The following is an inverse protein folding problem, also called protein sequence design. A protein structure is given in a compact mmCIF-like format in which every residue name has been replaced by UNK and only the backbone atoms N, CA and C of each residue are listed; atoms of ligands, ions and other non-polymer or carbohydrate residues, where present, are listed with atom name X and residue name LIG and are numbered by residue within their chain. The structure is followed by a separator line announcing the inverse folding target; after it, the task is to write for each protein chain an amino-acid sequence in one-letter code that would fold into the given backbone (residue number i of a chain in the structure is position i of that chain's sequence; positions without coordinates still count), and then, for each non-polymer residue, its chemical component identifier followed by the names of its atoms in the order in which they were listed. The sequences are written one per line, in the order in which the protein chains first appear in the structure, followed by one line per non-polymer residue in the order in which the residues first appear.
data_IF_998210348350
#
_entry.id   IF_998210348350
#
_cell.length_a   1.000
_cell.length_b   1.000
_cell.length_c   1.000
_cell.angle_alpha   90.00
_cell.angle_beta   90.00
_cell.angle_gamma   90.00
#
_symmetry.space_group_name_H-M   'P 1'
#
loop_
_entity.id
_entity.type
_entity.pdbx_description
1 polymer ?
#
# COMPACT_ATOMS: atom_id res chain seq x y z
N UNK A 1 -13.52 13.24 -57.80
CA UNK A 1 -14.06 13.98 -56.46
C UNK A 1 -13.05 12.81 -55.70
N UNK A 2 -12.39 13.55 -54.73
CA UNK A 2 -11.32 12.51 -54.13
C UNK A 2 -12.07 12.78 -52.66
N UNK A 3 -12.27 11.23 -52.17
CA UNK A 3 -12.71 10.96 -50.87
C UNK A 3 -11.55 11.35 -49.54
N UNK A 4 -11.99 12.40 -48.50
CA UNK A 4 -11.92 12.69 -47.60
C UNK A 4 -10.95 11.47 -46.78
N UNK A 5 -9.68 10.93 -46.74
CA UNK A 5 -9.22 9.65 -45.67
C UNK A 5 -8.32 10.25 -44.74
N UNK A 6 -8.62 10.89 -43.81
CA UNK A 6 -7.36 12.05 -42.99
C UNK A 6 -7.92 11.77 -41.71
N UNK A 7 -9.21 11.08 -41.10
CA UNK A 7 -9.36 10.65 -39.92
C UNK A 7 -9.62 9.57 -39.10
N UNK A 8 -8.97 8.68 -39.77
CA UNK A 8 -9.10 7.50 -38.94
C UNK A 8 -7.49 7.51 -37.87
N UNK A 9 -6.36 8.05 -39.01
CA UNK A 9 -5.04 7.40 -38.09
C UNK A 9 -4.95 8.13 -36.87
N UNK A 10 -5.56 9.41 -36.73
CA UNK A 10 -5.41 10.11 -35.36
C UNK A 10 -6.63 9.06 -34.53
N UNK A 11 -7.80 8.60 -34.62
CA UNK A 11 -8.54 8.34 -33.23
C UNK A 11 -7.65 6.92 -33.17
N UNK A 12 -6.39 5.91 -33.87
CA UNK A 12 -5.69 4.96 -33.64
C UNK A 12 -5.05 4.99 -32.65
N UNK A 13 -4.49 6.26 -33.01
CA UNK A 13 -2.86 6.72 -32.21
C UNK A 13 -3.23 7.02 -30.58
N UNK A 14 -4.23 7.95 -30.64
CA UNK A 14 -5.04 8.76 -29.35
C UNK A 14 -5.69 7.13 -28.47
N UNK A 15 -5.93 6.22 -28.93
CA UNK A 15 -6.51 5.26 -28.23
C UNK A 15 -5.40 4.40 -27.75
N UNK A 16 -4.22 3.80 -28.85
CA UNK A 16 -3.67 3.24 -28.55
C UNK A 16 -2.49 3.67 -27.03
N UNK A 17 -2.18 5.46 -27.14
CA UNK A 17 -1.41 6.14 -25.79
C UNK A 17 -2.25 5.89 -24.25
N UNK A 18 -3.92 5.95 -24.81
CA UNK A 18 -4.64 5.61 -23.58
C UNK A 18 -4.46 4.13 -22.85
N UNK A 19 -4.37 3.30 -24.19
CA UNK A 19 -4.53 1.93 -23.39
C UNK A 19 -2.89 1.93 -22.86
N UNK A 20 -1.82 2.05 -23.57
CA UNK A 20 -0.48 1.93 -23.08
C UNK A 20 -0.22 3.30 -21.39
N UNK A 21 -0.94 3.82 -21.56
CA UNK A 21 -0.71 4.52 -20.29
C UNK A 21 -1.85 3.80 -19.05
N UNK A 22 -2.84 3.43 -19.31
CA UNK A 22 -3.63 2.16 -18.35
C UNK A 22 -3.48 0.98 -18.35
N UNK A 23 -2.60 0.22 -19.35
CA UNK A 23 -1.49 -0.56 -19.16
C UNK A 23 -0.49 -0.33 -17.92
N UNK A 24 0.00 1.12 -18.08
CA UNK A 24 1.06 1.21 -17.38
C UNK A 24 0.96 1.50 -15.36
N UNK A 25 0.04 1.80 -15.65
CA UNK A 25 -0.87 2.29 -14.20
C UNK A 25 -1.28 0.84 -13.76
N UNK A 26 -2.20 0.07 -14.29
CA UNK A 26 -2.89 -1.27 -13.85
C UNK A 26 -0.96 -2.36 -13.51
N UNK A 27 0.22 -2.15 -14.41
CA UNK A 27 1.17 -3.05 -14.01
C UNK A 27 1.51 -2.67 -12.87
N UNK A 28 1.83 -0.88 -12.54
CA UNK A 28 2.35 -0.76 -11.38
C UNK A 28 1.19 -0.66 -10.22
N UNK A 29 0.07 -0.38 -10.30
CA UNK A 29 -0.90 -1.06 -9.10
C UNK A 29 -0.73 -2.47 -8.79
N UNK A 30 -0.64 -3.19 -9.65
CA UNK A 30 -0.38 -4.54 -9.58
C UNK A 30 0.96 -5.10 -8.63
N UNK A 31 2.04 -4.57 -9.37
CA UNK A 31 3.11 -4.62 -8.31
C UNK A 31 3.24 -4.05 -6.98
N UNK A 32 2.51 -3.07 -6.73
CA UNK A 32 2.19 -2.43 -5.40
C UNK A 32 1.48 -3.33 -4.62
N UNK A 33 0.49 -4.08 -5.24
CA UNK A 33 -0.43 -4.88 -4.34
C UNK A 33 -0.19 -5.83 -3.77
N UNK A 34 1.42 -6.15 -4.74
CA UNK A 34 1.80 -7.86 -4.95
C UNK A 34 3.14 -7.37 -3.34
N UNK A 35 3.87 -6.13 -3.62
CA UNK A 35 4.68 -5.94 -2.44
C UNK A 35 3.95 -5.29 -1.38
N UNK A 36 2.26 -4.85 -1.23
CA UNK A 36 1.97 -4.93 0.19
C UNK A 36 1.23 -6.52 0.84
N UNK A 37 1.05 -7.66 -0.07
CA UNK A 37 0.72 -8.70 0.12
C UNK A 37 2.22 -9.72 1.01
N UNK A 38 3.23 -9.43 0.13
CA UNK A 38 4.37 -9.84 0.78
C UNK A 38 4.95 -9.38 1.84
N UNK A 39 4.62 -7.92 2.58
CA UNK A 39 4.88 -7.68 3.69
C UNK A 39 3.93 -8.06 4.69
N UNK A 40 2.63 -8.47 4.26
CA UNK A 40 1.33 -8.95 5.33
C UNK A 40 2.18 -10.75 5.13
N UNK A 41 2.48 -11.28 4.18
CA UNK A 41 3.01 -12.47 4.38
C UNK A 41 4.10 -12.89 5.30
N UNK A 42 4.74 -11.93 4.91
CA UNK A 42 6.06 -12.26 6.05
C UNK A 42 5.77 -11.83 7.18
N UNK A 43 4.89 -10.93 7.60
CA UNK A 43 4.84 -10.32 8.80
C UNK A 43 3.82 -11.68 9.46
N UNK A 44 3.24 -12.44 8.85
CA UNK A 44 1.85 -13.47 9.63
C UNK A 44 3.60 -14.25 9.83
N UNK A 45 4.45 -14.49 9.27
CA UNK A 45 4.92 -16.05 9.12
C UNK A 45 5.71 -14.97 10.45
N UNK A 46 6.46 -13.83 10.86
CA UNK A 46 7.23 -13.82 11.97
C UNK A 46 6.22 -13.84 13.53
N UNK A 47 5.05 -13.35 12.89
CA UNK A 47 4.56 -13.78 14.17
C UNK A 47 3.78 -15.02 14.09
N UNK A 48 3.45 -16.15 13.80
CA UNK A 48 3.45 -17.63 14.04
C UNK A 48 5.00 -18.10 14.49
N UNK A 49 5.70 -18.13 13.74
CA UNK A 49 6.95 -18.06 14.78
C UNK A 49 7.47 -17.66 16.08
N UNK A 50 6.54 -16.28 16.30
CA UNK A 50 6.70 -16.09 17.42
C UNK A 50 5.84 -16.35 18.64
N UNK A 51 4.65 -16.74 18.10
CA UNK A 51 3.96 -17.59 19.24
C UNK A 51 4.44 -18.90 19.16
N UNK A 52 4.83 -20.00 18.54
CA UNK A 52 5.42 -21.03 18.98
C UNK A 52 6.95 -20.65 19.78
N UNK A 53 7.21 -19.96 19.85
CA UNK A 53 8.19 -19.75 20.75
C UNK A 53 8.28 -19.14 22.01
N UNK A 54 6.81 -18.34 21.95
CA UNK A 54 6.03 -17.75 23.04
C UNK A 54 5.49 -19.07 23.60
N UNK A 55 5.05 -19.63 23.15
CA UNK A 55 4.26 -20.83 23.91
C UNK A 55 5.11 -21.90 25.01
N UNK A 56 6.66 -22.29 24.08
CA UNK A 56 7.63 -22.82 24.39
C UNK A 56 8.42 -22.22 25.87
N UNK A 57 8.51 -20.69 25.86
CA UNK A 57 8.71 -19.90 26.57
C UNK A 57 7.96 -19.78 27.87
N UNK A 58 6.46 -19.83 27.74
CA UNK A 58 5.54 -20.05 28.75
C UNK A 58 5.54 -21.57 29.07
N UNK A 59 6.06 -22.27 28.39
CA UNK A 59 6.18 -23.77 28.95
C UNK A 59 7.27 -23.85 30.39
N UNK A 60 8.31 -22.74 30.21
CA UNK A 60 8.94 -22.67 31.44
C UNK A 60 8.71 -22.34 32.77
N UNK A 61 9.51 -23.18 33.18
CA UNK A 61 8.81 -23.01 34.86
C UNK A 61 10.14 -22.06 35.71
N UNK A 62 10.72 -21.55 35.46
CA UNK A 62 11.47 -20.74 35.71
C UNK A 62 11.84 -19.55 35.33
N UNK A 63 12.19 -18.39 35.91
CA UNK A 63 12.91 -16.50 34.92
C UNK A 63 14.62 -17.52 34.03
N UNK A 64 15.16 -18.16 34.70
CA UNK A 64 16.41 -18.64 34.31
C UNK A 64 16.25 -19.31 32.88
N UNK A 65 14.80 -20.51 33.08
CA UNK A 65 14.94 -20.86 31.79
C UNK A 65 14.33 -20.28 30.69
N UNK A 66 13.33 -18.79 30.76
CA UNK A 66 12.94 -18.02 29.93
C UNK A 66 13.98 -17.43 29.21
N UNK A 67 15.03 -16.72 29.83
CA UNK A 67 15.79 -15.75 29.53
C UNK A 67 16.41 -16.17 28.17
N UNK A 68 16.87 -17.23 28.28
CA UNK A 68 17.63 -17.83 26.87
C UNK A 68 16.82 -17.65 25.56
N UNK A 69 15.57 -17.42 25.45
CA UNK A 69 14.68 -17.01 24.38
C UNK A 69 14.46 -15.89 24.01
N UNK A 70 14.69 -14.97 25.03
CA UNK A 70 14.93 -13.26 24.66
C UNK A 70 16.02 -13.32 23.51
N UNK A 71 16.77 -13.40 23.54
CA UNK A 71 18.12 -14.12 22.09
C UNK A 71 16.88 -13.93 20.92
N UNK A 72 16.43 -15.52 20.77
CA UNK A 72 16.05 -15.74 19.29
C UNK A 72 14.52 -14.69 19.18
N UNK A 73 13.61 -14.29 20.26
CA UNK A 73 12.61 -12.92 19.83
C UNK A 73 13.57 -11.76 19.54
N UNK A 74 14.32 -11.15 19.96
CA UNK A 74 15.60 -9.95 19.88
C UNK A 74 16.05 -9.67 18.00
N UNK A 75 16.75 -11.39 17.82
CA UNK A 75 16.57 -11.60 16.40
C UNK A 75 15.14 -11.93 15.32
N UNK A 76 14.48 -12.34 15.73
CA UNK A 76 13.24 -12.03 14.69
C UNK A 76 12.61 -10.14 14.47
N UNK A 77 12.99 -9.98 15.97
CA UNK A 77 12.13 -8.29 15.90
C UNK A 77 13.15 -7.70 14.83
N UNK A 78 14.64 -7.58 15.28
CA UNK A 78 15.65 -6.79 14.58
C UNK A 78 15.38 -7.49 12.71
N UNK A 79 15.18 -8.35 12.59
CA UNK A 79 15.42 -9.31 11.06
C UNK A 79 13.54 -9.01 10.06
N UNK A 80 12.95 -8.56 11.15
CA UNK A 80 11.45 -8.22 10.93
C UNK A 80 11.30 -6.78 11.23
N UNK A 81 12.30 -5.73 11.50
CA UNK A 81 12.15 -4.56 11.22
C UNK A 81 13.16 -3.96 9.99
N UNK A 82 13.95 -4.71 10.09
CA UNK A 82 14.54 -4.46 8.78
C UNK A 82 14.02 -4.95 7.57
N UNK A 83 13.15 -5.44 7.37
CA UNK A 83 12.31 -6.03 6.34
C UNK A 83 11.18 -5.24 6.49
N UNK A 84 10.55 -4.74 7.28
CA UNK A 84 9.73 -3.78 7.23
C UNK A 84 9.53 -1.85 6.67
N UNK A 85 11.40 -1.86 7.01
CA UNK A 85 11.98 -0.48 6.64
C UNK A 85 12.30 -0.68 5.26
N UNK A 86 12.80 -1.69 4.31
CA UNK A 86 12.84 -2.29 3.74
C UNK A 86 11.52 -2.14 2.08
N UNK A 87 10.70 -3.22 2.88
CA UNK A 87 9.21 -3.32 1.79
C UNK A 87 8.88 -1.85 1.99
N UNK A 88 8.56 -0.95 3.42
CA UNK A 88 7.56 0.28 3.39
C UNK A 88 8.49 1.11 2.09
N UNK A 89 9.64 1.05 2.37
CA UNK A 89 10.78 2.37 1.27
C UNK A 89 9.85 1.59 -0.22
N UNK A 90 10.14 0.30 -0.36
CA UNK A 90 9.77 -0.34 -1.57
C UNK A 90 8.17 0.33 -1.82
N UNK A 91 7.34 0.09 -1.17
CA UNK A 91 5.93 0.31 -1.14
C UNK A 91 5.58 1.67 -1.60
N UNK A 92 6.48 2.54 -0.82
CA UNK A 92 6.12 3.97 -0.80
C UNK A 92 6.65 4.56 -2.72
N UNK A 93 7.87 3.47 -2.69
CA UNK A 93 8.60 4.29 -4.38
C UNK A 93 7.70 3.71 -5.24
N UNK A 94 7.02 2.85 -4.94
CA UNK A 94 6.17 2.56 -5.96
C UNK A 94 4.46 2.83 -5.89
N UNK A 95 4.68 3.42 -4.82
CA UNK A 95 2.86 4.21 -5.03
C UNK A 95 3.15 5.57 -5.52
N UNK A 96 4.37 6.42 -5.54
CA UNK A 96 4.83 7.47 -6.49
C UNK A 96 4.94 6.88 -7.62
N UNK A 97 5.21 5.98 -8.37
CA UNK A 97 4.94 5.69 -9.37
C UNK A 97 3.90 5.43 -10.25
N UNK A 98 2.94 4.62 -9.23
CA UNK A 98 1.49 4.63 -9.69
C UNK A 98 1.11 6.17 -9.96
N UNK A 99 1.21 6.95 -8.94
CA UNK A 99 0.79 8.66 -9.27
C UNK A 99 1.36 9.26 -10.15
N UNK A 100 2.58 9.19 -10.69
CA UNK A 100 2.68 9.67 -11.96
C UNK A 100 2.11 9.30 -12.96
N UNK A 101 2.04 8.17 -13.38
CA UNK A 101 0.93 7.34 -14.71
C UNK A 101 -0.04 7.76 -14.72
N UNK A 102 -0.90 7.88 -13.41
CA UNK A 102 -1.97 8.36 -13.45
C UNK A 102 -2.42 9.80 -13.69
N UNK A 103 -1.30 10.84 -13.22
CA UNK A 103 -0.88 11.69 -13.47
C UNK A 103 -1.01 12.08 -15.25
N UNK A 104 -0.14 11.44 -15.35
CA UNK A 104 -0.04 11.58 -17.08
C UNK A 104 -0.97 11.08 -17.98
N UNK A 105 -2.08 9.77 -17.24
CA UNK A 105 -2.97 9.54 -17.99
C UNK A 105 -4.43 10.88 -17.90
N UNK A 106 -3.95 11.33 -16.74
CA UNK A 106 -5.27 13.03 -16.33
C UNK A 106 -5.13 13.91 -17.58
N UNK A 107 -3.58 14.27 -17.73
CA UNK A 107 -3.51 14.91 -18.28
C UNK A 107 -3.43 14.66 -20.06
N UNK A 108 -3.35 13.28 -20.24
CA UNK A 108 -3.97 12.91 -21.41
C UNK A 108 -5.30 13.24 -22.03
N UNK A 109 -5.46 12.76 -20.88
CA UNK A 109 -7.19 12.81 -20.54
C UNK A 109 -7.95 14.05 -21.22
N UNK A 110 -7.63 15.13 -20.28
CA UNK A 110 -7.51 16.15 -20.55
C UNK A 110 -7.47 17.23 -21.41
N UNK A 111 -6.25 16.68 -21.91
CA UNK A 111 -6.06 16.91 -23.72
C UNK A 111 -6.99 16.72 -24.70
N UNK A 112 -7.36 15.30 -24.21
CA UNK A 112 -8.26 14.69 -25.70
C UNK A 112 -9.36 14.27 -24.83
N UNK A 113 -10.67 15.57 -25.76
CA UNK A 113 -12.07 15.63 -24.62
C UNK A 113 -12.71 14.57 -25.38
N UNK A 114 -12.60 13.52 -26.04
CA UNK A 114 -13.07 12.31 -26.42
C UNK A 114 -12.84 10.76 -25.68
N UNK A 115 -12.05 10.90 -24.56
CA UNK A 115 -11.41 9.54 -23.81
C UNK A 115 -11.44 10.14 -22.26
N UNK A 116 -12.40 10.43 -21.89
CA UNK A 116 -12.36 10.75 -20.34
C UNK A 116 -13.03 9.72 -19.40
N UNK A 117 -12.81 8.28 -19.97
CA UNK A 117 -13.20 7.25 -19.06
C UNK A 117 -12.66 7.32 -17.17
N UNK A 118 -11.35 7.85 -17.53
CA UNK A 118 -10.76 7.81 -16.11
C UNK A 118 -11.12 9.17 -14.79
N UNK A 119 -11.32 9.98 -15.75
CA UNK A 119 -11.85 11.48 -15.03
C UNK A 119 -13.17 10.66 -14.45
N UNK A 120 -13.63 10.80 -15.40
CA UNK A 120 -15.66 9.86 -14.89
C UNK A 120 -15.27 8.56 -13.26
N UNK A 121 -14.43 8.41 -13.70
CA UNK A 121 -13.92 7.20 -12.81
C UNK A 121 -13.79 7.74 -11.58
N UNK A 122 -12.65 8.89 -11.64
CA UNK A 122 -12.35 9.29 -10.03
C UNK A 122 -13.04 9.85 -9.71
N UNK A 123 -13.72 11.09 -10.80
CA UNK A 123 -14.86 11.98 -9.94
C UNK A 123 -15.83 11.03 -8.86
N UNK A 124 -16.95 9.76 -9.78
CA UNK A 124 -18.10 8.89 -9.16
C UNK A 124 -17.01 8.37 -8.21
N UNK A 125 -15.67 8.20 -7.70
CA UNK A 125 -15.35 7.60 -6.40
C UNK A 125 -14.75 8.04 -5.35
N UNK A 126 -14.57 9.61 -5.78
CA UNK A 126 -14.45 10.70 -4.52
C UNK A 126 -16.10 11.10 -3.93
N UNK A 127 -16.72 11.01 -5.10
CA UNK A 127 -18.38 11.90 -4.56
C UNK A 127 -19.27 10.31 -4.69
N UNK A 128 -18.91 9.53 -3.44
CA UNK A 128 -19.64 8.54 -2.94
C UNK A 128 -21.35 8.46 -3.32
N UNK A 129 -21.82 8.08 -4.90
CA UNK A 129 -22.60 7.81 -5.51
C UNK A 129 -23.42 9.27 -5.87
N UNK A 130 -22.34 10.23 -6.59
CA UNK A 130 -23.54 10.72 -7.51
C UNK A 130 -22.60 11.23 -8.64
N UNK A 131 -22.75 11.01 -10.04
CA UNK A 131 -21.95 11.40 -11.22
C UNK A 131 -21.91 13.29 -11.11
N UNK A 132 -20.97 13.78 -10.93
CA UNK A 132 -20.80 15.13 -11.01
C UNK A 132 -21.16 15.27 -12.56
N UNK A 133 -22.30 16.26 -13.14
CA UNK A 133 -22.52 16.31 -14.41
C UNK A 133 -21.47 17.51 -14.22
N UNK A 134 -19.75 17.29 -14.52
CA UNK A 134 -18.62 18.10 -14.99
C UNK A 134 -18.51 18.28 -16.30
N UNK A 135 -19.38 19.20 -16.41
CA UNK A 135 -19.49 19.97 -17.63
C UNK A 135 -17.94 20.08 -17.94
N UNK A 136 -17.71 19.83 -19.33
CA UNK A 136 -16.20 19.86 -19.62
C UNK A 136 -15.46 20.59 -19.75
N UNK A 137 -15.55 21.70 -19.43
CA UNK A 137 -15.17 23.11 -19.64
C UNK A 137 -14.17 24.03 -18.30
N UNK A 138 -14.74 23.05 -16.94
CA UNK A 138 -13.97 24.18 -15.81
C UNK A 138 -13.17 23.28 -15.23
N UNK A 139 -12.53 22.37 -15.09
CA UNK A 139 -11.82 21.23 -14.90
C UNK A 139 -10.30 21.74 -14.83
N UNK A 140 -9.88 22.95 -13.71
CA UNK A 140 -8.57 23.25 -13.64
C UNK A 140 -7.21 22.42 -13.65
N UNK A 141 -6.20 22.89 -13.19
CA UNK A 141 -5.27 22.30 -13.11
C UNK A 141 -5.33 22.34 -11.80
N UNK A 142 -5.45 22.79 -10.61
CA UNK A 142 -5.77 23.14 -9.03
C UNK A 142 -7.06 21.73 -8.77
N UNK A 143 -8.08 21.46 -9.76
CA UNK A 143 -9.82 20.60 -9.53
C UNK A 143 -8.42 19.63 -9.83
N UNK A 144 -7.42 19.47 -11.06
CA UNK A 144 -6.64 17.53 -11.13
C UNK A 144 -6.22 17.79 -10.01
N UNK A 145 -4.83 18.62 -9.44
CA UNK A 145 -4.31 18.39 -8.36
C UNK A 145 -5.53 18.28 -7.16
N UNK A 146 -6.56 18.60 -7.11
CA UNK A 146 -7.73 18.04 -5.78
C UNK A 146 -8.16 16.42 -6.00
N UNK A 147 -8.45 16.40 -7.10
CA UNK A 147 -8.90 14.74 -7.59
C UNK A 147 -7.79 14.29 -7.31
N UNK A 148 -5.92 14.54 -7.86
CA UNK A 148 -4.76 13.59 -7.27
C UNK A 148 -4.36 13.60 -5.92
N UNK A 149 -5.28 15.02 -5.09
CA UNK A 149 -4.82 14.99 -3.57
C UNK A 149 -4.73 13.96 -2.96
N UNK A 150 -3.41 13.70 -2.56
CA UNK A 150 -2.95 12.52 -1.98
C UNK A 150 -3.58 12.66 -0.57
N UNK A 151 -5.04 13.09 0.41
CA UNK A 151 -5.14 13.25 1.62
C UNK A 151 -4.40 11.87 1.90
N UNK A 152 -3.21 12.18 2.41
CA UNK A 152 -2.43 10.81 2.91
C UNK A 152 -2.03 10.01 1.52
N UNK A 153 -0.79 9.51 1.44
CA UNK A 153 -0.56 8.45 0.31
C UNK A 153 -1.43 7.67 1.62
N UNK A 154 -2.64 7.04 0.70
CA UNK A 154 -3.49 5.65 1.78
C UNK A 154 -2.33 4.44 1.94
N UNK A 155 -1.64 4.32 1.77
CA UNK A 155 -0.71 3.58 2.09
C UNK A 155 0.35 3.87 3.45
N UNK A 156 0.64 5.16 3.35
CA UNK A 156 0.75 5.64 5.26
C UNK A 156 -0.12 5.84 6.50
N UNK A 157 -1.34 5.74 5.89
CA UNK A 157 -2.50 5.44 6.89
C UNK A 157 -2.61 3.40 7.51
N UNK A 158 -2.73 2.92 6.14
CA UNK A 158 -2.50 1.51 6.92
C UNK A 158 -1.04 1.55 7.25
N UNK A 159 -0.24 1.79 6.88
CA UNK A 159 1.29 1.50 7.84
C UNK A 159 1.59 2.11 9.01
N UNK A 160 0.49 3.54 9.28
CA UNK A 160 0.75 3.89 10.39
C UNK A 160 0.17 3.44 11.39
N UNK A 161 -1.00 2.23 11.33
CA UNK A 161 -1.21 1.54 12.71
C UNK A 161 -0.61 0.52 12.74
N UNK A 162 -0.52 -0.60 12.00
CA UNK A 162 0.24 -1.92 11.76
C UNK A 162 1.80 -1.92 12.06
N UNK A 163 2.18 -0.98 11.84
CA UNK A 163 4.20 -0.56 12.24
C UNK A 163 4.28 -0.60 13.55
N UNK A 164 3.85 0.38 13.87
CA UNK A 164 3.72 0.49 15.70
C UNK A 164 3.39 -0.45 16.37
N UNK A 165 2.23 -1.21 16.31
CA UNK A 165 1.62 -2.85 16.70
C UNK A 165 2.94 -3.80 16.68
N UNK A 166 3.67 -3.81 15.43
CA UNK A 166 4.44 -5.17 15.52
C UNK A 166 5.85 -4.20 16.95
N UNK A 167 6.45 -2.90 16.24
CA UNK A 167 7.18 -2.99 17.34
C UNK A 167 6.53 -3.60 19.12
N UNK A 168 5.23 -3.29 19.35
CA UNK A 168 5.04 -3.28 21.02
C UNK A 168 4.68 -4.71 21.02
N UNK A 169 4.12 -5.48 19.81
CA UNK A 169 3.96 -7.16 20.19
C UNK A 169 5.58 -7.71 20.30
N UNK A 170 6.33 -6.98 19.45
CA UNK A 170 7.98 -8.16 20.31
C UNK A 170 8.73 -7.17 21.50
N UNK A 171 8.29 -6.07 21.12
CA UNK A 171 8.81 -5.78 22.82
C UNK A 171 8.24 -6.13 24.33
N UNK A 172 6.87 -6.32 24.01
CA UNK A 172 6.47 -7.48 25.29
C UNK A 172 6.79 -8.39 25.67
N UNK A 173 7.39 -9.82 24.34
CA UNK A 173 7.90 -10.96 23.95
C UNK A 173 9.09 -11.28 24.68
N UNK A 174 10.19 -10.48 24.11
CA UNK A 174 11.45 -9.71 25.16
C UNK A 174 11.58 -9.65 26.48
N UNK A 175 10.53 -8.55 26.74
CA UNK A 175 10.50 -8.21 28.29
C UNK A 175 9.82 -9.76 29.23
N UNK A 176 8.52 -10.48 28.69
CA UNK A 176 8.29 -11.44 29.38
C UNK A 176 9.39 -12.51 29.15
N UNK A 177 10.71 -11.94 28.28
CA UNK A 177 11.23 -13.20 28.51
C UNK A 177 12.64 -12.87 29.80
N UNK A 178 12.46 -11.91 30.57
CA UNK A 178 13.53 -11.22 31.14
C UNK A 178 13.03 -10.73 32.60
N UNK A 179 11.92 -10.29 32.33
CA UNK A 179 10.69 -10.24 33.53
C UNK A 179 10.19 -11.33 34.00
N UNK A 180 10.12 -11.70 35.34
CA UNK A 180 8.91 -12.59 36.01
C UNK A 180 7.64 -11.83 35.72
N UNK A 181 6.90 -11.60 34.77
CA UNK A 181 5.59 -11.67 34.48
C UNK A 181 4.38 -12.36 35.05
N UNK A 182 3.99 -12.17 35.60
CA UNK A 182 2.76 -13.19 36.76
C UNK A 182 1.28 -13.69 34.98
N UNK A 183 1.99 -13.71 34.13
CA UNK A 183 0.39 -13.47 33.18
C UNK A 183 -0.30 -14.64 33.51
N UNK A 184 -0.26 -15.75 34.47
CA UNK A 184 -1.25 -16.53 34.79
C UNK A 184 -2.46 -15.81 35.80
N UNK A 185 -2.22 -14.98 36.20
CA UNK A 185 -2.83 -13.89 37.22
C UNK A 185 -3.84 -12.40 36.28
N UNK A 186 -3.89 -12.38 35.04
CA UNK A 186 -4.64 -11.77 33.82
C UNK A 186 -5.25 -12.43 33.01
N UNK A 187 -4.95 -14.13 32.80
CA UNK A 187 -5.97 -14.63 32.20
C UNK A 187 -6.63 -15.80 32.57
N UNK A 188 -6.87 -15.58 34.04
CA UNK A 188 -7.32 -16.38 35.21
C UNK A 188 -8.69 -15.44 36.05
#
# INVERSE_FOLDING_TARGET
MPTKSTNVKTNESENDQASFLMAGITWQDSLLQAYRNYMVVTQSIFIAVGIVLFNSQASAETINDKVPFAIPFAVIAVVGLLTLNFLSGAIIERAKSVDWWQKRLLKYEHSNLTNRHFITFRTAKEHSFKPPELEAETLTQEDIDTLLRPDKPKARKVFGLFVPGFYFLWFIMIMSSIIDFPWSDIFA
#
